data_IF_432527068629
#
_entry.id   IF_432527068629
#
_cell.length_a   1.000
_cell.length_b   1.000
_cell.length_c   1.000
_cell.angle_alpha   90.00
_cell.angle_beta   90.00
_cell.angle_gamma   90.00
#
_symmetry.space_group_name_H-M   'P 1'
#
loop_
_entity.id
_entity.type
_entity.pdbx_description
1 polymer ?
#
# COMPACT_ATOMS: atom_id res chain seq x y z
N UNK A 1 -8.39 -17.17 -0.63
CA UNK A 1 -9.37 -16.78 -1.30
C UNK A 1 -9.32 -15.74 0.12
N UNK A 2 -9.66 -14.56 -0.02
CA UNK A 2 -9.66 -13.51 1.39
C UNK A 2 -11.16 -13.38 1.55
N UNK A 3 -11.68 -13.63 2.89
CA UNK A 3 -12.98 -13.54 3.49
C UNK A 3 -13.20 -11.53 3.30
N UNK A 4 -12.25 -11.01 3.85
CA UNK A 4 -12.74 -9.93 3.93
C UNK A 4 -13.46 -9.62 2.33
N UNK A 5 -12.76 -9.60 0.97
CA UNK A 5 -12.87 -9.25 -0.17
C UNK A 5 -13.34 -9.89 -0.63
N UNK A 6 -14.32 -11.54 -0.45
CA UNK A 6 -14.71 -12.57 -0.99
C UNK A 6 -14.15 -12.34 -2.60
N UNK A 7 -12.63 -12.76 -2.66
CA UNK A 7 -12.13 -12.41 -3.50
C UNK A 7 -10.65 -13.13 -4.18
N UNK A 8 -10.07 -13.83 -4.58
CA UNK A 8 -8.85 -14.05 -4.69
C UNK A 8 -8.11 -12.60 -4.79
N UNK A 9 -6.99 -12.36 -3.68
CA UNK A 9 -5.80 -11.14 -3.76
C UNK A 9 -4.62 -11.56 -4.77
N UNK A 10 -4.49 -11.10 -5.55
CA UNK A 10 -3.25 -11.32 -6.10
C UNK A 10 -2.38 -9.66 -6.05
N UNK A 11 -1.08 -10.73 -5.56
CA UNK A 11 0.37 -10.26 -4.88
C UNK A 11 1.56 -10.67 -5.83
N UNK A 12 1.95 -9.31 -5.77
CA UNK A 12 3.52 -9.36 -6.76
C UNK A 12 4.78 -9.87 -5.83
N UNK A 13 5.17 -9.93 -4.77
CA UNK A 13 6.04 -10.40 -3.88
C UNK A 13 6.22 -11.46 -2.88
N UNK A 14 6.47 -12.07 -2.23
CA UNK A 14 6.32 -12.70 -0.62
C UNK A 14 6.12 -11.93 0.25
N UNK A 15 6.33 -10.97 0.24
CA UNK A 15 6.33 -9.99 1.13
C UNK A 15 4.31 -9.38 1.32
N UNK A 16 4.77 -8.85 -0.10
CA UNK A 16 2.94 -8.56 -0.18
C UNK A 16 1.74 -10.17 0.05
N UNK A 17 2.49 -11.07 -0.25
CA UNK A 17 1.40 -12.11 -0.03
C UNK A 17 1.22 -12.00 1.67
N UNK A 18 2.95 -12.23 2.41
CA UNK A 18 2.90 -12.95 3.95
C UNK A 18 1.64 -11.28 4.43
N UNK A 19 2.10 -9.88 3.99
CA UNK A 19 1.07 -8.81 4.40
C UNK A 19 -0.10 -9.45 4.39
N UNK A 20 -0.77 -10.17 3.12
CA UNK A 20 -2.03 -10.47 3.11
C UNK A 20 -2.71 -10.71 4.80
N UNK A 21 -1.75 -11.70 5.46
CA UNK A 21 -2.12 -12.27 6.64
C UNK A 21 -2.72 -10.97 7.79
N UNK A 22 -1.66 -10.31 7.37
CA UNK A 22 -2.07 -9.02 9.11
C UNK A 22 -3.42 -8.17 8.15
N UNK A 23 -3.85 -8.11 7.20
CA UNK A 23 -4.65 -7.41 6.48
C UNK A 23 -5.74 -8.62 6.92
N UNK A 24 -5.65 -9.34 6.67
CA UNK A 24 -7.06 -10.72 6.86
C UNK A 24 -7.46 -10.52 8.33
N UNK A 25 -6.73 -10.65 9.17
CA UNK A 25 -6.69 -10.97 10.83
C UNK A 25 -6.78 -9.46 11.37
N UNK A 26 -6.60 -8.86 11.09
CA UNK A 26 -6.76 -7.17 11.81
C UNK A 26 -7.95 -7.21 12.19
N UNK A 27 -8.87 -7.06 12.85
CA UNK A 27 -10.36 -6.63 13.43
C UNK A 27 -10.54 -5.37 12.90
N UNK A 28 -9.55 -4.49 12.56
CA UNK A 28 -9.82 -2.95 12.49
C UNK A 28 -9.70 -2.72 11.01
N UNK A 29 -9.38 -3.84 10.10
CA UNK A 29 -9.58 -3.61 8.86
C UNK A 29 -10.60 -4.50 7.81
N UNK A 30 -11.43 -3.84 7.53
CA UNK A 30 -12.61 -3.86 6.68
C UNK A 30 -12.68 -4.90 5.63
N UNK A 31 -11.79 -4.17 4.26
CA UNK A 31 -11.55 -4.76 3.38
C UNK A 31 -10.22 -4.02 2.77
N UNK A 32 -9.28 -4.82 1.93
CA UNK A 32 -8.25 -4.12 1.12
C UNK A 32 -7.99 -4.38 -0.28
N UNK A 33 -7.55 -3.63 -1.15
CA UNK A 33 -7.24 -3.81 -2.18
C UNK A 33 -5.71 -3.70 -2.62
N UNK A 34 -5.42 -4.67 -3.38
CA UNK A 34 -4.03 -4.73 -4.04
C UNK A 34 -3.89 -4.73 -5.52
N UNK A 35 -2.84 -3.68 -5.93
CA UNK A 35 -2.39 -2.70 -6.55
C UNK A 35 -3.40 -1.74 -6.95
N UNK A 36 -4.27 -1.32 -6.57
CA UNK A 36 -5.69 -0.27 -6.82
C UNK A 36 -5.12 0.36 -7.84
N UNK A 37 -6.44 1.64 -8.09
CA UNK A 37 -5.85 2.54 -9.39
C UNK A 37 -4.86 3.62 -9.22
N UNK A 38 -4.00 3.56 -10.05
CA UNK A 38 -2.49 4.02 -10.65
C UNK A 38 -2.57 5.85 -10.81
N UNK A 39 -1.89 6.15 -9.85
CA UNK A 39 -1.95 7.74 -9.89
C UNK A 39 -0.39 8.60 -11.27
N UNK A 40 -1.34 8.88 -11.79
CA UNK A 40 -0.42 10.04 -12.57
C UNK A 40 0.21 11.36 -12.05
N UNK A 41 1.62 11.51 -11.64
CA UNK A 41 1.96 13.00 -11.44
C UNK A 41 3.40 12.90 -12.22
N UNK A 42 3.37 14.93 -11.96
CA UNK A 42 4.65 15.44 -12.42
C UNK A 42 5.57 15.24 -11.58
N UNK A 43 6.76 14.96 -11.71
CA UNK A 43 8.31 14.92 -10.53
C UNK A 43 9.64 14.96 -11.70
N UNK A 44 9.99 15.87 -11.62
CA UNK A 44 11.65 16.63 -11.97
C UNK A 44 11.21 16.68 -13.91
N UNK A 45 10.06 17.12 -14.10
CA UNK A 45 9.78 17.29 -15.51
C UNK A 45 9.91 15.83 -16.28
N UNK A 46 9.09 14.47 -15.33
CA UNK A 46 8.93 13.57 -15.97
C UNK A 46 7.50 13.37 -15.47
N UNK A 47 6.59 13.08 -16.32
CA UNK A 47 5.45 12.10 -16.08
C UNK A 47 5.43 11.04 -15.68
N UNK A 48 5.52 10.55 -14.07
CA UNK A 48 5.50 9.23 -13.35
C UNK A 48 4.09 8.62 -13.47
N UNK A 49 4.15 7.18 -12.75
CA UNK A 49 2.83 6.41 -12.62
C UNK A 49 3.16 5.73 -11.37
N UNK A 50 2.46 5.77 -10.59
CA UNK A 50 2.71 5.21 -9.28
C UNK A 50 1.07 4.60 -8.70
N UNK A 51 1.10 3.08 -8.64
CA UNK A 51 0.26 2.44 -8.34
C UNK A 51 0.61 2.12 -6.67
N UNK A 52 -0.16 2.34 -5.64
CA UNK A 52 0.21 1.46 -4.43
C UNK A 52 0.12 -0.21 -4.53
N UNK A 53 0.88 -0.68 -3.67
CA UNK A 53 1.00 -1.81 -3.23
C UNK A 53 -0.27 -2.25 -2.77
N UNK A 54 -1.22 -1.58 -2.00
CA UNK A 54 -2.04 -1.92 -1.43
C UNK A 54 -3.27 -0.56 -1.05
N UNK A 55 -4.73 -0.91 -1.43
CA UNK A 55 -5.22 0.26 -0.27
C UNK A 55 -5.90 -0.59 0.47
N UNK A 56 -6.23 0.36 1.99
CA UNK A 56 -6.55 -0.71 2.90
C UNK A 56 -7.81 0.67 3.77
N UNK A 57 -8.88 -0.53 3.84
CA UNK A 57 -10.14 0.70 4.09
C UNK A 57 -10.55 0.15 5.75
N UNK A 58 -10.48 0.87 6.79
CA UNK A 58 -10.81 0.54 8.46
C UNK A 58 -12.33 0.47 8.24
N UNK A 59 -13.19 -0.15 9.26
CA UNK A 59 -13.97 -0.36 9.89
C UNK A 59 -14.73 1.38 10.37
N UNK A 60 -14.22 2.60 9.92
CA UNK A 60 -14.61 3.90 10.07
C UNK A 60 -14.54 4.29 8.83
N UNK A 61 -14.41 3.57 7.32
CA UNK A 61 -14.80 4.34 6.19
C UNK A 61 -13.45 4.90 5.65
N UNK A 62 -12.19 4.97 6.73
CA UNK A 62 -11.07 5.78 6.43
C UNK A 62 -9.91 5.01 5.66
N UNK A 63 -9.06 4.89 4.33
CA UNK A 63 -8.73 4.80 3.76
C UNK A 63 -7.17 4.88 3.38
N UNK A 64 -6.20 4.02 4.17
CA UNK A 64 -4.51 3.85 3.90
C UNK A 64 -3.95 3.74 2.36
N UNK A 65 -3.32 4.19 1.93
CA UNK A 65 -2.34 3.48 1.19
C UNK A 65 -1.13 3.04 1.97
N UNK A 66 -0.98 1.60 1.30
CA UNK A 66 0.25 1.32 2.20
C UNK A 66 1.58 0.49 1.04
N UNK A 67 2.54 0.93 1.34
CA UNK A 67 3.49 0.45 0.05
C UNK A 67 4.66 -0.88 1.32
N UNK A 68 4.96 -1.82 0.25
CA UNK A 68 5.42 -3.12 0.68
C UNK A 68 7.17 -3.01 0.46
N UNK A 69 8.16 -2.80 1.39
CA UNK A 69 9.28 -3.00 0.39
C UNK A 69 10.03 -3.69 2.23
N UNK A 70 11.25 -4.23 1.67
CA UNK A 70 12.07 -4.65 2.16
C UNK A 70 12.52 -3.32 3.03
N UNK A 71 13.10 -4.28 4.13
CA UNK A 71 13.82 -2.78 5.30
C UNK A 71 15.52 -2.09 4.53
N UNK A 72 15.43 -3.09 3.62
CA UNK A 72 17.19 -2.80 2.80
C UNK A 72 16.86 -1.39 2.17
N UNK A 73 15.76 -1.66 1.60
CA UNK A 73 15.11 -0.38 0.22
C UNK A 73 14.73 0.62 0.96
N UNK A 74 14.80 1.08 2.12
CA UNK A 74 14.44 2.18 2.84
C UNK A 74 15.33 2.76 2.87
N UNK A 75 15.60 4.33 2.28
CA UNK A 75 16.41 5.22 2.49
C UNK A 75 16.34 5.34 3.63
N UNK A 76 17.46 5.61 4.38
CA UNK A 76 17.59 6.65 5.84
C UNK A 76 16.31 8.07 5.34
N UNK A 77 15.92 8.43 6.47
CA UNK A 77 14.83 9.71 5.93
C UNK A 77 15.84 10.94 5.70
N UNK A 78 15.63 11.13 4.33
CA UNK A 78 16.51 12.65 3.76
C UNK A 78 15.52 13.52 5.04
N UNK A 79 16.50 14.45 5.27
CA UNK A 79 16.25 15.27 6.13
C UNK A 79 15.75 16.81 5.37
N UNK A 80 14.68 16.47 4.93
CA UNK A 80 14.11 17.60 3.90
C UNK A 80 12.96 18.05 4.23
N UNK A 81 13.36 18.61 5.25
CA UNK A 81 12.31 19.72 5.62
C UNK A 81 12.80 20.79 6.68
N UNK A 82 13.51 21.52 6.52
CA UNK A 82 14.18 22.50 7.44
C UNK A 82 12.72 23.94 6.31
N UNK A 83 12.09 24.60 7.30
CA UNK A 83 11.88 26.19 7.03
C UNK A 83 12.64 26.93 7.19
N UNK A 84 12.93 27.76 6.32
CA UNK A 84 13.87 29.08 6.26
C UNK A 84 13.05 30.25 7.05
#
# INVERSE_FOLDING_TARGET
MSLKNDAVVRTLSVLEFDFCFHLEYNPDVKEYISQPYGYHYHFNGRKCRYTPDFLVCDQKEQSSFVEIKHSSQIDPPQQFWTPS
#
